data_IF_032385435811
#
_entry.id   IF_032385435811
#
_cell.length_a   1.000
_cell.length_b   1.000
_cell.length_c   1.000
_cell.angle_alpha   90.00
_cell.angle_beta   90.00
_cell.angle_gamma   90.00
#
_symmetry.space_group_name_H-M   'P 1'
#
loop_
_entity.id
_entity.type
_entity.pdbx_description
1 polymer ?
#
# COMPACT_ATOMS: atom_id res chain seq x y z
N UNK A 1 -22.28 16.91 54.89
CA UNK A 1 -22.43 17.73 53.64
C UNK A 1 -21.18 17.80 52.90
N UNK A 2 -21.38 17.29 50.98
CA UNK A 2 -20.17 17.14 50.61
C UNK A 2 -20.60 18.46 49.94
N UNK A 3 -19.37 18.95 49.47
CA UNK A 3 -19.45 20.20 48.60
C UNK A 3 -19.08 19.99 47.29
N UNK A 4 -20.09 20.81 46.88
CA UNK A 4 -19.77 20.95 45.14
C UNK A 4 -18.73 21.38 44.64
N UNK A 5 -18.16 21.07 44.00
CA UNK A 5 -17.16 21.84 43.07
C UNK A 5 -17.41 22.48 42.50
N UNK A 6 -16.40 24.06 42.36
CA UNK A 6 -16.84 24.65 41.17
C UNK A 6 -17.25 24.23 40.37
N UNK A 7 -17.99 24.76 39.34
CA UNK A 7 -18.02 24.62 37.96
C UNK A 7 -16.50 24.88 37.14
N UNK A 8 -15.82 25.29 37.11
CA UNK A 8 -14.71 25.93 36.64
C UNK A 8 -13.97 24.56 36.64
N UNK A 9 -13.95 23.73 38.06
CA UNK A 9 -12.77 22.51 38.56
C UNK A 9 -13.53 21.59 37.52
N UNK A 10 -15.14 21.04 37.39
CA UNK A 10 -16.09 20.66 36.50
C UNK A 10 -15.61 20.37 34.86
N UNK A 11 -14.90 21.46 34.47
CA UNK A 11 -15.23 21.78 33.18
C UNK A 11 -13.79 21.39 32.65
N UNK A 12 -12.86 22.02 33.78
CA UNK A 12 -11.49 21.51 33.55
C UNK A 12 -11.03 19.97 33.65
N UNK A 13 -11.90 19.17 34.22
CA UNK A 13 -12.09 17.67 34.19
C UNK A 13 -13.06 17.18 33.43
N UNK A 14 -13.52 17.90 32.70
CA UNK A 14 -14.68 17.18 31.59
C UNK A 14 -13.54 17.38 30.39
N UNK A 15 -12.81 18.20 29.99
CA UNK A 15 -11.77 18.42 29.04
C UNK A 15 -10.82 17.57 28.94
N UNK A 16 -10.04 17.66 30.57
CA UNK A 16 -8.43 16.54 30.75
C UNK A 16 -9.22 15.18 30.17
N UNK A 17 -10.79 14.72 31.05
CA UNK A 17 -11.20 13.08 30.47
C UNK A 17 -11.20 13.22 28.74
N UNK A 18 -11.80 14.46 28.21
CA UNK A 18 -12.18 14.27 26.67
C UNK A 18 -10.97 14.44 26.32
N UNK A 19 -9.77 14.79 26.67
CA UNK A 19 -7.99 15.26 26.20
C UNK A 19 -7.90 13.57 26.30
N UNK A 20 -7.96 12.72 26.94
CA UNK A 20 -7.51 11.66 26.93
C UNK A 20 -8.04 10.45 26.78
N UNK A 21 -9.62 10.47 26.50
CA UNK A 21 -10.19 9.77 25.90
C UNK A 21 -9.74 10.00 24.02
N UNK A 22 -9.45 11.14 23.73
CA UNK A 22 -9.09 11.57 22.77
C UNK A 22 -7.24 10.83 22.50
N UNK A 23 -6.47 10.77 22.79
CA UNK A 23 -5.20 10.49 23.05
C UNK A 23 -5.17 9.11 22.70
N UNK A 24 -6.33 7.95 23.52
CA UNK A 24 -6.70 6.60 23.00
C UNK A 24 -7.37 6.05 21.90
N UNK A 25 -7.33 6.90 21.01
CA UNK A 25 -8.15 6.54 20.00
C UNK A 25 -7.27 7.33 18.90
N UNK A 26 -5.75 7.29 19.32
CA UNK A 26 -4.58 7.46 18.16
C UNK A 26 -3.78 5.85 17.97
N UNK A 27 -4.89 5.12 18.15
CA UNK A 27 -4.31 3.32 17.66
C UNK A 27 -3.84 3.62 16.08
N UNK A 28 -3.00 3.73 15.28
CA UNK A 28 -2.25 3.18 14.42
C UNK A 28 -2.68 1.80 13.85
N UNK A 29 -3.44 1.66 14.16
CA UNK A 29 -4.02 0.32 12.87
C UNK A 29 -3.80 0.14 11.90
N UNK A 30 -2.72 -0.35 11.63
CA UNK A 30 -2.00 -0.75 10.47
C UNK A 30 -2.01 -2.25 10.29
N UNK A 31 -2.94 -2.64 9.89
CA UNK A 31 -3.05 -3.75 8.93
C UNK A 31 -2.23 -4.48 8.30
N UNK A 32 -1.17 -5.20 8.09
CA UNK A 32 -0.43 -5.67 6.97
C UNK A 32 -0.96 -7.47 7.39
N UNK A 33 -1.19 -7.88 5.87
CA UNK A 33 -1.91 -9.51 5.97
C UNK A 33 -1.43 -10.28 4.69
N UNK A 34 -0.87 -11.17 4.74
CA UNK A 34 -0.28 -12.20 3.45
C UNK A 34 -1.12 -13.20 3.27
N UNK A 35 -2.12 -13.31 2.79
CA UNK A 35 -3.32 -14.22 2.62
C UNK A 35 -2.67 -15.95 2.39
N UNK A 36 -3.46 -16.84 2.87
CA UNK A 36 -3.47 -18.03 2.64
C UNK A 36 -2.96 -18.73 1.61
N UNK A 37 -2.87 -18.00 0.28
CA UNK A 37 -2.42 -18.16 -0.75
C UNK A 37 -1.34 -18.32 -1.80
N UNK A 38 -0.20 -17.61 -0.04
CA UNK A 38 1.19 -17.49 -0.36
C UNK A 38 1.53 -18.15 1.10
N UNK A 39 1.78 -19.18 1.15
CA UNK A 39 1.81 -19.57 2.50
C UNK A 39 3.13 -20.67 3.09
N UNK A 40 3.21 -21.23 1.42
CA UNK A 40 4.25 -21.65 1.28
C UNK A 40 5.72 -21.20 1.26
N UNK A 41 6.95 -21.68 1.66
CA UNK A 41 7.82 -21.12 2.44
C UNK A 41 8.53 -20.73 0.73
N UNK A 42 8.26 -20.16 -0.03
CA UNK A 42 9.58 -19.35 -1.19
C UNK A 42 10.21 -18.68 -0.22
N UNK A 43 11.84 -19.03 -0.69
CA UNK A 43 12.47 -18.19 -0.16
C UNK A 43 13.32 -17.59 -2.19
N UNK A 44 13.70 -16.51 -1.61
CA UNK A 44 14.99 -15.97 -2.95
C UNK A 44 16.14 -16.98 -2.67
N UNK A 45 16.54 -17.39 -2.19
CA UNK A 45 18.33 -18.21 -2.29
C UNK A 45 18.94 -17.95 -2.84
N UNK A 46 19.84 -16.26 -2.76
CA UNK A 46 20.74 -15.96 -3.88
C UNK A 46 20.18 -15.92 -5.15
N UNK A 47 18.95 -15.79 -6.13
CA UNK A 47 18.30 -15.38 -7.09
C UNK A 47 17.92 -13.49 -7.07
N UNK A 48 18.72 -13.02 -8.49
CA UNK A 48 18.45 -12.01 -8.39
C UNK A 48 17.05 -11.21 -8.79
N UNK A 49 16.56 -10.17 -7.84
CA UNK A 49 15.52 -9.41 -7.89
C UNK A 49 15.74 -8.12 -8.74
N UNK A 50 14.32 -7.70 -9.41
CA UNK A 50 14.85 -6.25 -10.27
C UNK A 50 13.50 -5.56 -9.63
N UNK A 51 13.07 -4.28 -8.96
CA UNK A 51 11.91 -3.63 -8.83
C UNK A 51 12.11 -2.63 -10.45
N UNK A 52 10.57 -2.82 -10.61
CA UNK A 52 10.04 -2.07 -11.87
C UNK A 52 9.86 -1.48 -11.06
N UNK A 53 9.70 -0.07 -11.65
CA UNK A 53 9.43 1.53 -11.55
C UNK A 53 7.60 1.25 -10.72
N UNK A 54 7.85 1.85 -9.57
CA UNK A 54 6.60 1.94 -8.71
C UNK A 54 5.33 2.56 -9.07
N UNK A 55 4.34 2.14 -9.54
CA UNK A 55 2.92 3.02 -9.75
C UNK A 55 2.90 3.84 -8.17
N UNK A 56 2.76 5.11 -8.66
CA UNK A 56 2.46 5.85 -6.93
C UNK A 56 1.45 7.29 -7.55
N UNK A 57 0.39 7.22 -6.89
CA UNK A 57 -0.33 8.04 -7.12
C UNK A 57 -0.41 8.79 -6.11
N UNK A 58 -0.62 10.01 -5.58
CA UNK A 58 -0.82 11.48 -4.49
C UNK A 58 -1.79 12.21 -4.78
N UNK A 59 -2.96 12.37 -3.95
CA UNK A 59 -4.14 13.01 -3.90
C UNK A 59 -4.14 13.45 -2.67
N UNK A 60 -5.13 15.52 -3.05
CA UNK A 60 -5.43 15.85 -1.87
C UNK A 60 -7.28 15.52 -1.72
N UNK A 61 -7.57 15.19 -0.53
CA UNK A 61 -9.24 15.07 -0.66
C UNK A 61 -9.76 16.35 0.30
N UNK A 62 -10.48 17.06 -1.00
CA UNK A 62 -11.41 17.97 -0.89
C UNK A 62 -12.39 17.88 0.11
N UNK A 63 -12.78 19.35 0.36
CA UNK A 63 -13.94 19.36 1.55
C UNK A 63 -14.97 18.46 0.73
N UNK A 64 -15.29 18.68 -0.11
CA UNK A 64 -16.71 18.00 -1.24
C UNK A 64 -16.39 16.13 -1.01
N UNK A 65 -15.16 15.71 -0.78
CA UNK A 65 -14.86 14.82 -0.50
C UNK A 65 -14.14 13.91 -2.37
N UNK A 66 -13.81 15.21 -2.81
CA UNK A 66 -13.37 15.06 -4.70
C UNK A 66 -11.81 14.79 -4.35
N UNK A 67 -11.25 13.92 -5.04
CA UNK A 67 -9.69 13.54 -5.10
C UNK A 67 -8.86 14.59 -5.94
N UNK A 68 -8.56 15.38 -5.73
CA UNK A 68 -7.30 16.11 -6.59
C UNK A 68 -5.78 14.93 -7.20
N UNK A 69 -5.82 15.22 -7.73
CA UNK A 69 -4.17 14.94 -8.10
C UNK A 69 -3.22 15.48 -7.76
N UNK A 70 -1.96 15.52 -7.39
CA UNK A 70 -1.51 16.03 -6.79
C UNK A 70 0.46 15.49 -7.69
N UNK A 71 0.34 15.97 -8.63
CA UNK A 71 1.73 15.95 -9.36
C UNK A 71 3.02 15.90 -8.93
N UNK A 72 3.42 17.29 -7.74
CA UNK A 72 4.70 17.21 -7.19
C UNK A 72 4.40 16.39 -6.33
N UNK A 73 3.93 16.57 -5.29
CA UNK A 73 3.61 15.19 -4.43
C UNK A 73 3.76 13.73 -4.98
N UNK A 74 3.23 13.29 -6.17
CA UNK A 74 3.60 11.89 -6.49
C UNK A 74 4.77 11.79 -7.40
N UNK A 75 5.94 12.81 -7.69
CA UNK A 75 6.77 12.92 -8.62
C UNK A 75 7.65 12.65 -6.86
N UNK A 76 7.61 13.03 -5.84
CA UNK A 76 8.83 13.20 -4.84
C UNK A 76 8.78 12.07 -3.99
N UNK A 77 7.03 11.65 -4.02
CA UNK A 77 7.01 10.12 -3.67
C UNK A 77 7.29 9.11 -4.31
N UNK A 78 7.28 9.12 -5.63
CA UNK A 78 8.30 8.01 -6.22
C UNK A 78 9.79 8.13 -6.23
N UNK A 79 10.62 9.41 -5.88
CA UNK A 79 12.48 9.42 -5.79
C UNK A 79 12.25 8.86 -4.36
N UNK A 80 11.81 9.63 -3.13
CA UNK A 80 11.94 8.91 -2.12
C UNK A 80 11.47 7.49 -1.77
N UNK A 81 10.47 6.89 -1.91
CA UNK A 81 9.68 5.65 -2.02
C UNK A 81 11.03 4.52 -2.71
N UNK A 82 10.88 4.70 -4.09
CA UNK A 82 12.28 3.54 -4.65
C UNK A 82 13.00 3.96 -4.00
N UNK A 83 14.23 4.98 -3.46
CA UNK A 83 15.34 4.84 -2.78
C UNK A 83 15.15 3.97 -1.27
N UNK A 84 14.00 4.77 -0.69
CA UNK A 84 13.78 3.57 0.42
C UNK A 84 13.55 2.47 0.59
N UNK A 85 12.84 1.36 -0.83
CA UNK A 85 12.61 0.43 -1.04
C UNK A 85 14.27 -0.65 -1.35
N UNK A 86 15.11 0.24 -2.57
CA UNK A 86 16.75 -0.38 -2.66
C UNK A 86 17.24 -0.48 -1.64
N UNK A 87 16.90 0.76 -0.34
CA UNK A 87 18.01 0.90 1.08
C UNK A 87 17.25 -0.25 1.88
N UNK A 88 16.07 -1.02 1.82
CA UNK A 88 15.63 -2.13 2.45
C UNK A 88 16.05 -3.44 2.13
N UNK A 89 16.01 -3.37 0.39
CA UNK A 89 16.34 -4.56 -0.30
C UNK A 89 17.92 -4.62 -0.24
N UNK A 90 18.43 -3.70 0.42
CA UNK A 90 20.26 -3.75 0.27
C UNK A 90 20.82 -4.18 1.20
N UNK A 91 19.80 -3.61 2.51
CA UNK A 91 20.16 -3.82 3.94
C UNK A 91 19.48 -5.77 4.60
N UNK A 92 18.73 -6.02 3.96
CA UNK A 92 18.59 -7.61 3.87
C UNK A 92 19.58 -8.03 2.97
N UNK A 93 20.26 -7.82 2.52
CA UNK A 93 21.56 -8.48 1.40
C UNK A 93 20.64 -9.53 0.34
N UNK A 94 19.63 -8.78 -0.52
CA UNK A 94 19.02 -8.90 -1.87
C UNK A 94 19.99 -9.01 -2.96
N UNK A 95 20.05 -9.59 -3.69
CA UNK A 95 20.93 -9.44 -4.94
C UNK A 95 19.81 -8.98 -5.95
N UNK A 96 20.23 -7.76 -6.33
CA UNK A 96 19.63 -6.40 -7.13
C UNK A 96 20.31 -6.90 -8.64
N UNK A 97 19.21 -6.68 -9.53
CA UNK A 97 19.39 -5.96 -10.80
C UNK A 97 19.28 -4.68 -11.26
N UNK A 98 19.58 -4.00 -11.87
CA UNK A 98 19.61 -2.64 -11.76
C UNK A 98 17.74 -2.42 -12.03
N UNK A 99 17.36 -1.19 -11.44
CA UNK A 99 16.03 -0.98 -11.26
C UNK A 99 15.56 -0.79 -12.74
N UNK A 100 14.00 -1.49 -12.82
CA UNK A 100 13.47 -1.49 -14.25
C UNK A 100 12.50 -0.39 -14.23
N UNK A 101 12.70 0.48 -15.74
CA UNK A 101 12.18 1.74 -15.84
C UNK A 101 11.32 1.44 -17.38
N UNK A 102 10.33 0.83 -17.58
CA UNK A 102 9.68 1.03 -19.05
C UNK A 102 9.70 2.07 -19.38
N UNK A 103 10.55 2.10 -20.90
CA UNK A 103 10.44 3.46 -21.62
C UNK A 103 8.77 3.94 -21.83
N UNK A 104 8.19 4.89 -21.51
CA UNK A 104 7.13 5.40 -21.65
C UNK A 104 6.81 6.03 -23.16
N UNK A 105 7.32 5.68 -24.43
CA UNK A 105 7.58 5.44 -25.55
C UNK A 105 7.14 4.34 -26.00
N UNK A 106 7.08 2.96 -25.60
CA UNK A 106 6.66 1.63 -25.74
C UNK A 106 5.36 2.01 -26.43
N UNK A 107 4.55 1.34 -27.06
CA UNK A 107 3.10 1.36 -27.83
C UNK A 107 2.35 0.21 -26.95
N UNK A 108 1.38 0.36 -27.02
CA UNK A 108 0.60 -0.34 -25.73
C UNK A 108 0.25 -1.65 -26.31
N UNK A 109 0.74 -1.89 -27.30
CA UNK A 109 0.43 -3.65 -28.28
C UNK A 109 1.89 -4.21 -27.33
N UNK A 110 2.87 -3.71 -27.28
CA UNK A 110 4.38 -3.98 -27.02
C UNK A 110 3.87 -4.92 -25.78
N UNK A 111 4.99 -6.29 -25.85
CA UNK A 111 4.45 -7.21 -24.44
C UNK A 111 4.92 -7.17 -23.43
N UNK A 112 6.00 -6.18 -23.57
CA UNK A 112 6.64 -5.87 -21.88
C UNK A 112 5.36 -4.68 -21.30
N UNK A 113 4.36 -3.85 -21.71
CA UNK A 113 3.29 -3.53 -21.34
C UNK A 113 2.32 -3.88 -21.00
N UNK A 114 1.84 -4.86 -21.95
CA UNK A 114 0.46 -5.73 -21.61
C UNK A 114 1.13 -6.82 -20.80
N UNK A 115 2.31 -7.42 -20.62
CA UNK A 115 2.55 -7.48 -19.11
C UNK A 115 2.84 -7.06 -18.02
N UNK A 116 3.07 -5.72 -17.70
CA UNK A 116 3.00 -5.15 -16.59
C UNK A 116 1.62 -4.55 -16.57
N UNK A 117 0.59 -4.37 -17.13
CA UNK A 117 -0.79 -4.22 -17.21
C UNK A 117 -1.72 -5.40 -16.60
N UNK A 118 -1.53 -6.57 -17.51
CA UNK A 118 -1.77 -7.68 -16.97
C UNK A 118 -1.44 -8.39 -15.17
N UNK A 119 -0.05 -7.76 -15.12
CA UNK A 119 0.37 -7.81 -13.70
C UNK A 119 -0.33 -6.83 -12.39
N UNK A 120 -1.05 -5.52 -12.91
CA UNK A 120 -1.75 -4.85 -12.08
C UNK A 120 -3.19 -5.62 -12.21
N UNK A 121 -4.04 -6.07 -13.28
CA UNK A 121 -5.04 -7.01 -13.16
C UNK A 121 -4.90 -7.83 -12.04
N UNK A 122 -4.28 -8.53 -12.41
CA UNK A 122 -3.98 -9.84 -11.03
C UNK A 122 -3.35 -9.32 -9.70
N UNK A 123 -3.11 -8.33 -9.78
CA UNK A 123 -2.52 -8.09 -8.65
C UNK A 123 -4.48 -7.24 -8.05
N UNK A 124 -5.10 -6.53 -8.30
CA UNK A 124 -6.31 -6.51 -8.45
C UNK A 124 -7.25 -7.55 -8.38
N UNK A 125 -6.88 -8.84 -8.85
CA UNK A 125 -7.80 -9.89 -8.33
C UNK A 125 -7.49 -10.78 -6.99
N UNK A 126 -6.30 -11.03 -7.04
CA UNK A 126 -5.78 -10.91 -5.32
C UNK A 126 -6.34 -10.03 -4.37
N UNK A 127 -6.04 -9.12 -4.48
CA UNK A 127 -6.60 -8.13 -3.50
C UNK A 127 -7.74 -8.41 -3.33
N UNK A 128 -8.39 -8.31 -4.44
CA UNK A 128 -10.22 -8.75 -4.30
C UNK A 128 -10.59 -10.27 -3.51
N UNK A 129 -10.00 -11.29 -4.31
CA UNK A 129 -10.82 -12.57 -4.12
C UNK A 129 -9.35 -13.24 -2.94
N UNK A 130 -8.25 -13.02 -2.32
CA UNK A 130 -7.11 -13.50 -1.37
C UNK A 130 -7.64 -12.64 -0.37
N UNK A 131 -7.57 -11.46 -0.64
CA UNK A 131 -7.52 -10.15 0.77
C UNK A 131 -8.89 -9.93 1.29
N UNK A 132 -9.45 -9.81 0.34
CA UNK A 132 -11.00 -9.29 0.52
C UNK A 132 -12.02 -10.42 1.19
N UNK A 133 -11.76 -11.99 0.27
CA UNK A 133 -12.32 -13.14 0.61
C UNK A 133 -13.33 -12.71 -0.43
N UNK A 134 -13.62 -11.79 -1.27
CA UNK A 134 -14.90 -11.94 -1.97
C UNK A 134 -15.21 -13.37 -2.97
N UNK A 135 -15.73 -13.96 -2.64
CA UNK A 135 -16.22 -15.17 -3.81
C UNK A 135 -16.11 -15.45 -4.60
N UNK A 136 -15.38 -16.69 -5.45
CA UNK A 136 -15.43 -16.62 -6.90
C UNK A 136 -16.18 -17.21 -7.27
N UNK A 137 -17.17 -16.78 -8.24
CA UNK A 137 -18.60 -16.99 -8.64
C UNK A 137 -19.05 -18.88 -9.16
N UNK A 138 -17.39 -19.21 -8.99
CA UNK A 138 -17.41 -20.82 -9.51
C UNK A 138 -17.03 -21.61 -8.14
N UNK A 139 -16.56 -20.65 -6.96
CA UNK A 139 -15.97 -21.97 -5.94
C UNK A 139 -16.89 -21.45 -4.76
N UNK A 140 -17.52 -19.62 -4.15
CA UNK A 140 -18.63 -19.45 -3.89
C UNK A 140 -17.29 -19.01 -2.14
N UNK A 141 -17.65 -19.52 -0.99
CA UNK A 141 -17.47 -18.33 -0.01
C UNK A 141 -16.39 -19.80 0.40
N UNK A 142 -16.85 -21.01 0.47
CA UNK A 142 -15.81 -21.73 1.09
C UNK A 142 -14.77 -22.25 0.08
N UNK A 143 -13.49 -21.72 -0.08
CA UNK A 143 -12.47 -22.69 -0.75
C UNK A 143 -11.97 -23.70 -0.13
N UNK A 144 -12.05 -24.61 -0.91
CA UNK A 144 -10.79 -26.06 -0.23
C UNK A 144 -9.29 -26.28 -0.51
N UNK A 145 -9.15 -25.13 -1.41
CA UNK A 145 -7.65 -25.09 -2.12
C UNK A 145 -7.26 -23.64 -1.86
N UNK A 146 -6.17 -23.34 -1.95
CA UNK A 146 -5.42 -22.30 -1.75
C UNK A 146 -5.33 -22.07 -3.57
N UNK A 147 -5.32 -20.63 -3.83
CA UNK A 147 -5.67 -19.92 -5.49
C UNK A 147 -3.78 -19.85 -5.79
N UNK A 148 -3.74 -20.54 -6.89
CA UNK A 148 -2.76 -20.27 -7.65
C UNK A 148 -2.65 -18.95 -8.82
N UNK A 149 -1.94 -18.02 -8.88
CA UNK A 149 -1.69 -17.01 -9.56
C UNK A 149 -0.67 -16.55 -10.44
N UNK A 150 -0.86 -16.35 -11.65
CA UNK A 150 0.16 -15.82 -12.47
C UNK A 150 -0.09 -14.84 -13.17
N UNK A 151 0.94 -14.23 -13.80
CA UNK A 151 0.53 -12.87 -14.73
C UNK A 151 1.22 -13.72 -16.27
N UNK A 152 1.35 -15.29 -16.06
CA UNK A 152 2.04 -16.03 -17.69
C UNK A 152 3.42 -15.80 -17.84
N UNK A 153 3.52 -16.46 -19.16
CA UNK A 153 4.65 -16.79 -19.42
C UNK A 153 5.34 -15.40 -20.35
N UNK A 154 4.38 -14.64 -20.46
CA UNK A 154 5.16 -13.07 -21.06
C UNK A 154 6.32 -12.49 -20.42
N UNK A 155 6.06 -12.93 -19.14
CA UNK A 155 7.43 -12.15 -18.37
C UNK A 155 8.46 -12.25 -18.46
N UNK A 156 8.92 -13.51 -19.24
CA UNK A 156 10.07 -13.57 -19.81
C UNK A 156 10.47 -12.43 -20.77
N UNK A 157 9.71 -11.78 -20.72
CA UNK A 157 9.96 -10.26 -22.20
C UNK A 157 11.01 -9.46 -21.50
N UNK A 158 10.68 -9.12 -19.48
CA UNK A 158 11.33 -8.66 -18.42
C UNK A 158 12.31 -9.33 -17.99
N UNK A 159 12.48 -10.48 -18.32
CA UNK A 159 13.69 -11.23 -18.05
C UNK A 159 14.60 -11.21 -18.86
N UNK A 160 14.56 -10.99 -20.21
CA UNK A 160 15.42 -10.92 -21.15
C UNK A 160 15.97 -9.87 -21.12
N UNK A 161 14.76 -8.50 -20.65
CA UNK A 161 16.15 -6.98 -20.88
C UNK A 161 16.53 -6.69 -19.43
N UNK A 162 16.31 -7.28 -18.28
CA UNK A 162 16.96 -7.42 -16.56
C UNK A 162 17.67 -7.95 -16.28
N UNK A 163 17.78 -9.36 -16.65
CA UNK A 163 18.24 -10.53 -16.11
C UNK A 163 18.04 -11.25 -15.39
N UNK A 164 16.89 -10.22 -14.31
CA UNK A 164 16.74 -11.04 -13.05
C UNK A 164 15.55 -12.16 -13.12
N UNK A 165 15.70 -12.69 -11.99
CA UNK A 165 14.88 -14.27 -11.70
C UNK A 165 13.46 -13.60 -11.36
N UNK A 166 13.08 -12.27 -10.38
CA UNK A 166 11.66 -12.25 -9.84
C UNK A 166 12.05 -10.73 -10.19
N UNK A 167 10.67 -10.38 -10.36
CA UNK A 167 10.15 -9.16 -10.65
C UNK A 167 9.35 -8.24 -9.21
N UNK A 168 10.10 -7.66 -8.40
CA UNK A 168 8.66 -6.82 -7.65
C UNK A 168 8.53 -5.95 -7.96
N UNK A 169 6.94 -5.74 -7.90
CA UNK A 169 5.97 -4.64 -8.95
C UNK A 169 5.39 -4.00 -7.47
N UNK A 170 5.18 -2.80 -7.62
CA UNK A 170 4.42 -1.70 -6.22
C UNK A 170 3.80 -0.84 -6.42
N UNK A 171 2.22 -1.03 -5.97
CA UNK A 171 1.41 0.06 -6.50
C UNK A 171 0.70 0.81 -5.43
N UNK A 172 0.83 2.18 -5.53
CA UNK A 172 0.13 2.62 -4.25
C UNK A 172 -0.63 3.95 -4.47
N UNK A 173 -1.63 3.64 -3.42
CA UNK A 173 -2.09 5.12 -3.73
C UNK A 173 -2.20 6.05 -2.50
N UNK A 174 -2.56 7.20 -1.98
CA UNK A 174 -2.66 7.86 -1.10
C UNK A 174 -3.01 9.33 -0.90
N UNK A 175 -4.27 9.68 0.24
CA UNK A 175 -4.61 11.05 -0.27
C UNK A 175 -4.45 11.21 1.06
N UNK A 176 -4.36 12.73 0.77
CA UNK A 176 -4.84 13.65 2.17
C UNK A 176 -5.55 14.57 2.40
N UNK A 177 -6.43 14.81 3.46
CA UNK A 177 -7.02 15.87 3.78
C UNK A 177 -6.72 17.21 3.69
N UNK A 178 -7.44 17.92 2.66
CA UNK A 178 -7.70 19.09 2.71
C UNK A 178 -7.84 19.88 4.36
N UNK A 179 -7.28 21.19 4.25
CA UNK A 179 -7.14 21.99 5.69
C UNK A 179 -8.90 22.25 5.22
N UNK A 180 -9.57 22.66 4.15
CA UNK A 180 -11.06 22.72 4.24
C UNK A 180 -11.73 21.34 4.90
N UNK A 181 -11.15 20.57 4.35
CA UNK A 181 -11.86 18.64 4.56
C UNK A 181 -12.13 18.72 6.08
N UNK A 182 -10.26 19.19 6.61
CA UNK A 182 -10.20 19.29 8.23
C UNK A 182 -11.29 19.61 9.20
N UNK A 183 -11.32 20.98 8.93
CA UNK A 183 -12.71 21.66 9.30
C UNK A 183 -13.96 21.06 8.93
N UNK A 184 -14.44 20.54 8.58
CA UNK A 184 -15.42 20.11 8.08
C UNK A 184 -15.81 19.05 9.07
N UNK A 185 -14.73 17.89 8.94
CA UNK A 185 -14.53 17.06 10.01
C UNK A 185 -14.70 17.21 11.66
N UNK A 186 -14.17 18.50 11.43
CA UNK A 186 -14.33 18.80 13.22
C UNK A 186 -15.76 19.62 13.15
N UNK A 187 -16.08 20.67 12.25
CA UNK A 187 -18.09 20.34 12.24
C UNK A 187 -18.94 19.65 12.21
N UNK A 188 -18.78 18.39 11.56
CA UNK A 188 -19.77 17.53 11.56
C UNK A 188 -19.61 16.93 12.69
N UNK A 189 -18.24 16.68 13.89
CA UNK A 189 -17.89 15.83 14.75
C UNK A 189 -18.77 16.66 15.79
N UNK A 190 -18.20 17.66 15.51
CA UNK A 190 -19.34 19.19 16.99
C UNK A 190 -20.71 18.86 17.13
N UNK A 191 -21.43 19.23 15.58
CA UNK A 191 -22.86 19.13 15.09
C UNK A 191 -23.44 17.76 15.11
N UNK A 192 -22.88 16.30 15.60
CA UNK A 192 -23.01 15.24 15.78
C UNK A 192 -23.73 14.82 14.35
N UNK A 193 -23.17 15.18 13.03
CA UNK A 193 -23.66 14.83 11.70
C UNK A 193 -22.87 13.76 11.44
N UNK A 194 -21.63 12.79 12.17
CA UNK A 194 -21.47 11.90 12.58
C UNK A 194 -19.59 12.30 11.71
N UNK A 195 -18.57 10.93 11.61
CA UNK A 195 -17.22 10.97 11.27
C UNK A 195 -17.17 10.96 9.96
N UNK A 196 -16.69 12.21 9.14
CA UNK A 196 -16.41 12.10 7.99
C UNK A 196 -14.84 11.40 8.16
N UNK A 197 -14.41 10.33 7.11
CA UNK A 197 -13.25 9.33 6.92
C UNK A 197 -12.28 10.56 6.17
N UNK A 198 -11.00 10.51 6.70
CA UNK A 198 -9.96 11.03 5.99
C UNK A 198 -8.87 10.85 5.32
N UNK A 199 -8.15 11.17 4.81
CA UNK A 199 -7.07 10.23 3.51
C UNK A 199 -6.92 9.14 3.85
N UNK A 200 -6.76 8.30 3.16
CA UNK A 200 -6.01 6.69 3.12
C UNK A 200 -4.70 6.70 2.29
N UNK A 201 -4.12 5.37 2.61
CA UNK A 201 -2.86 5.29 1.98
C UNK A 201 -3.17 3.67 1.83
N UNK A 202 -3.37 3.05 0.55
CA UNK A 202 -3.36 1.75 0.42
C UNK A 202 -2.15 1.16 -0.74
N UNK A 203 -0.62 0.17 -0.20
CA UNK A 203 0.09 -0.41 -0.94
C UNK A 203 -0.57 -1.89 -1.14
N UNK A 204 0.01 -1.88 -2.45
CA UNK A 204 0.18 -3.48 -3.17
C UNK A 204 1.59 -3.86 -3.34
N UNK A 205 2.31 -4.71 -3.20
CA UNK A 205 3.36 -5.35 -3.59
C UNK A 205 3.38 -6.97 -4.02
N UNK A 206 3.86 -6.93 -5.26
CA UNK A 206 3.84 -8.58 -5.53
C UNK A 206 5.66 -9.22 -5.98
N UNK A 207 5.66 -9.98 -5.88
CA UNK A 207 6.83 -10.33 -6.45
C UNK A 207 6.44 -11.93 -7.13
N UNK A 208 6.99 -11.82 -8.63
CA UNK A 208 6.72 -12.04 -9.58
C UNK A 208 8.04 -13.42 -10.09
N UNK A 209 7.62 -14.56 -9.99
CA UNK A 209 8.99 -15.09 -10.90
C UNK A 209 8.90 -15.20 -12.69
N UNK A 210 10.47 -14.29 -12.87
CA UNK A 210 10.32 -14.10 -14.13
C UNK A 210 10.08 -15.37 -15.06
N UNK A 211 10.62 -16.43 -15.01
CA UNK A 211 10.48 -17.88 -15.63
C UNK A 211 9.23 -18.61 -15.90
N UNK A 212 8.22 -18.51 -14.99
CA UNK A 212 6.94 -18.70 -15.24
C UNK A 212 6.02 -17.78 -15.00
N UNK A 213 6.26 -16.76 -14.83
CA UNK A 213 5.04 -16.02 -14.61
C UNK A 213 4.11 -16.21 -13.03
N UNK A 214 4.56 -17.20 -12.50
CA UNK A 214 4.09 -16.87 -10.88
C UNK A 214 4.17 -16.19 -10.00
N UNK A 215 3.34 -15.59 -9.38
CA UNK A 215 3.17 -14.33 -7.90
C UNK A 215 2.99 -15.35 -6.98
N UNK A 216 4.34 -15.19 -6.38
CA UNK A 216 5.38 -16.08 -5.56
C UNK A 216 5.07 -15.62 -4.03
N UNK A 217 4.79 -14.29 -4.19
CA UNK A 217 4.35 -13.33 -2.62
C UNK A 217 3.69 -12.16 -2.82
N UNK A 218 2.69 -12.05 -2.43
CA UNK A 218 2.17 -10.39 -2.03
C UNK A 218 2.08 -9.94 -1.06
N UNK A 219 1.92 -8.79 -0.64
CA UNK A 219 1.47 -8.27 0.57
C UNK A 219 0.53 -7.05 0.09
N UNK A 220 -0.11 -6.44 0.92
CA UNK A 220 -0.97 -5.39 1.12
C UNK A 220 -0.75 -5.07 1.97
N UNK A 221 -0.87 -3.33 2.19
CA UNK A 221 -0.62 -2.17 3.65
C UNK A 221 -2.28 -1.60 3.28
N UNK A 222 -2.94 -1.27 4.01
CA UNK A 222 -3.29 0.12 4.69
C UNK A 222 -3.18 0.58 5.35
N UNK A 223 -2.76 2.42 5.50
CA UNK A 223 -2.43 2.79 6.69
C UNK A 223 -3.24 4.29 6.62
N UNK A 224 -3.91 5.02 7.80
CA UNK A 224 -4.47 6.18 7.58
C UNK A 224 -3.30 7.36 7.83
N UNK A 225 -2.33 6.67 8.42
CA UNK A 225 -1.24 8.30 8.88
C UNK A 225 0.37 8.01 8.27
N UNK A 226 0.35 7.25 6.97
CA UNK A 226 1.62 7.14 6.04
C UNK A 226 1.47 8.68 5.50
N UNK A 227 3.31 8.87 5.36
CA UNK A 227 2.62 10.24 4.22
C UNK A 227 3.95 10.05 3.28
N UNK A 228 3.71 9.87 2.56
CA UNK A 228 5.07 9.81 1.11
C UNK A 228 5.76 10.89 0.47
N UNK A 229 5.17 12.04 1.26
CA UNK A 229 5.66 13.44 0.58
C UNK A 229 7.14 13.82 1.26
N UNK A 230 7.50 13.12 1.96
CA UNK A 230 8.87 13.18 2.80
C UNK A 230 9.48 11.87 2.63
N UNK A 231 10.51 11.96 2.94
CA UNK A 231 11.54 10.70 3.25
C UNK A 231 11.37 9.32 4.64
N UNK A 232 11.08 10.12 5.49
CA UNK A 232 10.63 9.50 6.74
C UNK A 232 9.82 8.88 6.38
N UNK A 233 8.67 9.49 5.84
CA UNK A 233 7.28 8.33 5.87
C UNK A 233 7.17 7.31 4.24
N UNK A 234 7.81 8.06 3.62
CA UNK A 234 8.48 6.65 2.37
C UNK A 234 9.35 5.54 2.92
N UNK A 235 10.19 5.91 3.88
CA UNK A 235 10.95 4.69 4.72
C UNK A 235 10.28 3.93 5.46
N UNK A 236 9.32 4.74 5.98
CA UNK A 236 8.19 3.67 6.68
C UNK A 236 7.45 3.03 6.13
N UNK A 237 6.75 3.57 5.14
CA UNK A 237 5.98 2.87 4.28
C UNK A 237 6.35 1.79 3.32
N UNK A 238 8.01 1.71 3.10
CA UNK A 238 8.47 0.76 2.56
C UNK A 238 8.48 -0.09 3.25
N UNK A 239 9.25 -0.41 4.53
CA UNK A 239 9.14 -1.52 5.51
C UNK A 239 8.23 -2.09 5.51
N UNK A 240 6.86 -1.40 6.03
CA UNK A 240 5.80 -1.75 6.35
C UNK A 240 4.98 -2.74 4.62
N UNK A 241 5.34 -2.37 3.95
CA UNK A 241 4.76 -3.02 2.56
C UNK A 241 6.22 -4.22 1.78
N UNK A 242 6.82 -3.83 2.07
CA UNK A 242 8.15 -5.32 1.93
C UNK A 242 7.96 -5.91 3.71
N UNK A 243 7.13 -5.74 4.34
CA UNK A 243 7.21 -6.71 5.16
C UNK A 243 6.69 -8.15 5.13
N UNK A 244 7.80 -8.99 5.10
CA UNK A 244 7.36 -10.59 5.30
C UNK A 244 8.37 -10.74 3.66
N UNK A 245 8.42 -10.30 2.99
CA UNK A 245 9.71 -10.75 1.95
C UNK A 245 10.43 -11.50 1.93
N UNK A 246 10.42 -12.73 1.35
CA UNK A 246 11.58 -14.08 1.73
C UNK A 246 12.55 -13.55 0.90
N UNK A 247 13.51 -12.78 1.61
CA UNK A 247 14.64 -12.53 1.48
C UNK A 247 16.19 -13.02 1.85
#
# INVERSE_FOLDING_TARGET
>A
MNSVPPPALRLLRVLLLFGIALSLAACKSTHVRTTVDFKDSFSLDGRTLVMVEPSIQLYQMQASGVLEPKAEWTRLARKYFSVAVSDFLTQNNAKLAPDYFPDAKLPSEHRIRQVLALNYAVMGTIYQHSYLHVPLPTRGTKRRKPLSWTVGPGVQEIRKVTGADYMLTLDIFDAYTSKGRAAMMVLGVALQLGILQGGSQRGIATLVDLETGDVVWFNVMTDQLGDLRDQEGATVTAHRLLKGLPL
#
